data_IF_773203142408
#
_entry.id   IF_773203142408
#
_cell.length_a   1.000
_cell.length_b   1.000
_cell.length_c   1.000
_cell.angle_alpha   90.00
_cell.angle_beta   90.00
_cell.angle_gamma   90.00
#
_symmetry.space_group_name_H-M   'P 1'
#
loop_
_entity.id
_entity.type
_entity.pdbx_description
1 polymer ?
#
# COMPACT_ATOMS: atom_id res chain seq x y z
N UNK A 1 14.50 10.66 -7.64
CA UNK A 1 14.68 9.57 -8.26
C UNK A 1 15.76 9.12 -9.26
N UNK A 2 15.93 10.31 -10.42
CA UNK A 2 17.07 10.16 -11.40
C UNK A 2 18.37 10.14 -10.32
N UNK A 3 18.68 10.69 -9.29
CA UNK A 3 20.04 10.37 -9.17
C UNK A 3 20.34 9.29 -8.29
N UNK A 4 19.23 8.61 -7.81
CA UNK A 4 19.54 7.49 -6.84
C UNK A 4 19.55 6.04 -8.29
N UNK A 5 18.99 6.33 -9.64
CA UNK A 5 19.10 5.73 -10.64
C UNK A 5 20.06 4.93 -11.19
N UNK A 6 21.30 6.55 -11.03
CA UNK A 6 22.23 6.60 -11.32
C UNK A 6 23.45 5.59 -11.27
N UNK A 7 23.22 5.40 -9.27
CA UNK A 7 23.99 4.44 -8.91
C UNK A 7 23.58 2.89 -8.45
N UNK A 8 22.45 2.90 -8.88
CA UNK A 8 22.30 1.15 -9.16
C UNK A 8 22.67 0.42 -9.86
N UNK A 9 23.00 -0.66 -9.49
CA UNK A 9 24.00 -2.06 -10.64
C UNK A 9 23.17 -3.43 -10.37
N UNK A 10 22.46 -3.35 -9.98
CA UNK A 10 21.60 -4.49 -10.27
C UNK A 10 20.03 -4.51 -9.71
N UNK A 11 19.69 -5.30 -10.61
CA UNK A 11 17.95 -5.82 -10.59
C UNK A 11 17.39 -5.67 -9.66
N UNK A 12 18.08 -6.11 -8.13
CA UNK A 12 17.61 -5.74 -6.90
C UNK A 12 17.42 -5.01 -6.28
N UNK A 13 18.27 -3.86 -7.05
CA UNK A 13 18.18 -2.12 -6.88
C UNK A 13 17.12 -1.52 -7.48
N UNK A 14 17.37 -2.07 -8.87
CA UNK A 14 16.05 -2.01 -9.76
C UNK A 14 14.73 -1.93 -9.02
N UNK A 15 14.29 -3.27 -8.50
CA UNK A 15 12.97 -3.71 -8.20
C UNK A 15 12.63 -3.10 -6.41
N UNK A 16 13.60 -2.32 -5.76
CA UNK A 16 13.68 -1.74 -4.62
C UNK A 16 12.97 -0.51 -4.79
N UNK A 17 13.63 0.10 -5.54
CA UNK A 17 13.34 1.50 -6.09
C UNK A 17 12.02 1.40 -6.70
N UNK A 18 11.31 0.73 -7.71
CA UNK A 18 10.11 0.53 -8.02
C UNK A 18 8.96 0.19 -6.80
N UNK A 19 9.23 -0.82 -5.72
CA UNK A 19 8.72 -0.79 -4.92
C UNK A 19 8.93 0.22 -4.00
N UNK A 20 9.88 0.96 -3.82
CA UNK A 20 9.54 2.75 -3.37
C UNK A 20 8.81 3.63 -3.80
N UNK A 21 9.07 3.52 -4.93
CA UNK A 21 8.13 4.27 -5.80
C UNK A 21 6.78 4.27 -5.98
N UNK A 22 6.49 3.00 -5.53
CA UNK A 22 4.73 2.40 -5.44
C UNK A 22 4.10 2.92 -4.59
N UNK A 23 5.12 2.86 -3.20
CA UNK A 23 4.70 3.77 -1.59
C UNK A 23 4.59 4.90 -2.17
N UNK A 24 5.29 5.48 -2.81
CA UNK A 24 5.41 6.68 -3.06
C UNK A 24 4.34 7.67 -3.90
N UNK A 25 4.12 7.00 -4.95
CA UNK A 25 2.76 7.29 -5.48
C UNK A 25 1.14 6.99 -4.83
N UNK A 26 1.58 5.83 -3.96
CA UNK A 26 0.36 6.46 -2.75
C UNK A 26 0.34 7.35 -2.15
N UNK A 27 1.50 7.59 -1.65
CA UNK A 27 1.43 8.78 -0.74
C UNK A 27 0.98 10.24 -1.67
N UNK A 28 1.47 10.71 -3.33
CA UNK A 28 0.98 11.49 -3.88
C UNK A 28 -0.65 11.73 -3.88
N UNK A 29 -1.08 10.08 -4.14
CA UNK A 29 -2.42 9.98 -4.49
C UNK A 29 -2.97 10.85 -3.33
N UNK A 30 -2.81 10.75 -1.87
CA UNK A 30 -3.58 11.24 -0.67
C UNK A 30 -3.43 12.69 -0.78
N UNK A 31 -2.36 13.63 -1.40
CA UNK A 31 -2.56 15.11 -1.44
C UNK A 31 -3.45 15.56 -2.51
N UNK A 32 -3.70 14.78 -3.05
CA UNK A 32 -4.93 15.05 -4.37
C UNK A 32 -6.22 14.31 -3.66
N UNK A 33 -6.71 13.64 -3.01
CA UNK A 33 -7.87 13.61 -2.41
C UNK A 33 -7.66 14.14 -0.65
N UNK A 34 -6.66 14.87 -0.03
CA UNK A 34 -6.52 15.45 1.20
C UNK A 34 -7.87 16.85 1.13
N UNK A 35 -7.64 17.52 -0.15
CA UNK A 35 -9.04 18.68 -0.12
C UNK A 35 -10.37 18.13 0.45
N UNK A 36 -10.73 17.10 0.65
CA UNK A 36 -11.82 16.27 1.44
C UNK A 36 -11.78 16.93 3.08
N UNK A 37 -12.74 17.53 3.36
CA UNK A 37 -12.78 18.46 4.40
C UNK A 37 -12.70 17.02 5.79
N UNK A 38 -11.73 16.66 6.66
CA UNK A 38 -11.06 15.62 7.61
C UNK A 38 -10.66 16.92 8.26
N UNK A 39 -11.52 16.29 9.71
CA UNK A 39 -10.75 17.32 11.13
C UNK A 39 -9.07 16.40 11.24
N UNK A 40 -8.53 17.81 11.79
CA UNK A 40 -6.70 17.61 12.19
C UNK A 40 -6.61 16.32 12.75
N UNK A 41 -6.94 15.53 13.89
CA UNK A 41 -6.73 14.66 14.14
C UNK A 41 -7.05 12.95 12.82
N UNK A 42 -8.02 13.09 12.34
CA UNK A 42 -7.76 12.14 11.41
C UNK A 42 -7.45 12.25 10.30
N UNK A 43 -7.15 13.59 9.68
CA UNK A 43 -5.89 13.60 8.90
C UNK A 43 -4.21 13.36 8.93
N UNK A 44 -3.86 13.16 10.16
CA UNK A 44 -2.90 12.85 10.94
C UNK A 44 -2.90 11.56 10.86
N UNK A 45 -3.78 10.92 11.37
CA UNK A 45 -3.89 9.61 11.33
C UNK A 45 -3.87 9.10 9.81
N UNK A 46 -4.53 9.68 8.95
CA UNK A 46 -4.62 9.15 7.94
C UNK A 46 -3.10 9.32 6.96
N UNK A 47 -2.22 10.48 7.67
CA UNK A 47 -0.79 10.80 7.04
C UNK A 47 0.11 10.13 7.85
N UNK A 48 0.20 9.41 8.77
CA UNK A 48 0.72 8.07 9.46
C UNK A 48 0.34 7.19 8.74
N UNK A 49 -0.55 6.40 8.53
CA UNK A 49 -0.99 5.25 7.95
C UNK A 49 0.21 5.59 6.40
N UNK A 50 -0.15 6.21 5.56
CA UNK A 50 0.33 6.30 4.46
C UNK A 50 1.66 5.93 4.69
N UNK A 51 2.65 7.05 5.57
CA UNK A 51 4.05 6.74 5.89
C UNK A 51 3.99 5.51 6.59
N UNK A 52 3.20 4.77 7.12
CA UNK A 52 4.01 3.43 7.81
C UNK A 52 3.12 2.24 7.24
N UNK A 53 2.82 2.41 6.06
CA UNK A 53 2.35 0.80 5.39
C UNK A 53 3.31 -0.37 5.30
N UNK A 54 4.33 0.08 5.77
CA UNK A 54 5.46 -1.43 5.54
C UNK A 54 5.32 -2.03 7.25
N UNK A 55 4.71 -1.29 8.43
CA UNK A 55 4.40 -1.42 9.67
C UNK A 55 3.10 -1.68 9.88
N UNK A 56 3.08 -3.05 10.91
CA UNK A 56 2.05 -3.32 12.22
C UNK A 56 1.31 -1.73 12.41
N UNK A 57 -0.28 -1.25 11.88
CA UNK A 57 -0.25 -0.41 12.27
C UNK A 57 -1.69 -0.69 13.05
N UNK A 58 -2.22 -0.07 14.39
CA UNK A 58 -3.16 -0.46 15.47
C UNK A 58 -3.79 0.86 15.85
N UNK A 59 -4.97 0.29 16.24
CA UNK A 59 -5.90 1.78 16.62
C UNK A 59 -5.56 2.51 17.98
N UNK A 60 -4.99 1.97 18.85
CA UNK A 60 -4.48 2.46 19.41
C UNK A 60 -3.09 2.92 19.57
N UNK A 61 -2.49 2.93 18.59
CA UNK A 61 -0.88 3.29 18.20
C UNK A 61 -1.47 4.77 17.65
N UNK A 62 -2.74 4.76 16.49
CA UNK A 62 -3.08 6.13 16.22
C UNK A 62 -3.95 6.83 16.86
N UNK A 63 -4.74 6.20 17.77
CA UNK A 63 -5.38 7.08 19.07
C UNK A 63 -4.27 7.72 20.32
N UNK A 64 -3.65 6.92 20.55
CA UNK A 64 -2.06 7.45 21.57
C UNK A 64 -2.01 8.61 20.61
N UNK A 65 -1.84 9.07 19.59
CA UNK A 65 -0.51 9.80 18.45
C UNK A 65 -1.81 11.06 18.71
N UNK A 66 -2.59 10.73 18.25
CA UNK A 66 -3.93 11.77 18.40
C UNK A 66 -4.61 12.35 19.81
N UNK A 67 -4.05 11.90 20.90
CA UNK A 67 -4.49 12.27 22.35
C UNK A 67 -5.77 12.25 21.89
N UNK A 68 -6.41 10.87 21.34
CA UNK A 68 -8.10 10.10 21.55
C UNK A 68 -7.80 9.23 21.72
N UNK A 69 -9.29 8.79 23.05
CA UNK A 69 -9.33 7.28 22.60
C UNK A 69 -9.48 6.35 21.95
N UNK A 70 -9.60 5.21 21.32
CA UNK A 70 -9.67 4.56 19.96
C UNK A 70 -10.63 4.25 19.88
N UNK A 71 -12.11 3.88 21.28
CA UNK A 71 -13.59 4.04 20.65
C UNK A 71 -13.72 5.38 20.21
N UNK A 72 -13.05 6.54 20.58
CA UNK A 72 -13.57 7.87 19.85
C UNK A 72 -12.95 8.18 18.33
N UNK A 73 -11.92 7.99 18.56
CA UNK A 73 -11.24 7.88 16.91
C UNK A 73 -11.77 6.81 15.91
N UNK A 74 -12.24 6.19 16.23
CA UNK A 74 -12.86 4.41 15.61
C UNK A 74 -13.85 5.00 14.78
N UNK A 75 -14.93 5.82 15.92
CA UNK A 75 -16.06 6.38 15.59
C UNK A 75 -15.83 8.10 14.81
N UNK A 76 -15.06 8.88 15.06
CA UNK A 76 -14.74 10.05 14.19
C UNK A 76 -14.05 9.50 12.87
N UNK A 77 -13.41 8.65 12.83
CA UNK A 77 -12.40 8.06 11.41
C UNK A 77 -13.52 7.46 10.56
N UNK A 78 -14.57 7.08 10.66
CA UNK A 78 -15.48 5.91 9.99
C UNK A 78 -16.60 7.01 10.11
N UNK A 79 -16.94 8.17 10.61
CA UNK A 79 -17.83 9.18 10.13
C UNK A 79 -17.38 10.10 9.19
N UNK A 80 -15.89 10.21 9.42
CA UNK A 80 -15.49 11.52 8.55
C UNK A 80 -14.92 10.88 7.05
N UNK A 81 -14.55 9.52 6.94
CA UNK A 81 -14.05 8.54 5.71
C UNK A 81 -15.08 7.70 5.02
N UNK A 82 -15.74 7.10 5.80
CA UNK A 82 -17.34 6.08 5.53
C UNK A 82 -16.64 4.87 6.06
N UNK A 83 -15.74 4.72 6.41
CA UNK A 83 -14.90 3.50 6.26
C UNK A 83 -14.42 3.18 7.72
N UNK A 84 -14.14 1.60 8.37
CA UNK A 84 -13.11 1.74 9.51
C UNK A 84 -11.85 1.76 9.56
N UNK A 85 -11.22 2.02 10.44
CA UNK A 85 -9.41 2.42 10.38
C UNK A 85 -9.20 0.84 9.95
N UNK A 86 -9.72 -0.11 10.26
CA UNK A 86 -8.74 -1.55 10.23
C UNK A 86 -8.90 -2.00 8.46
N UNK A 87 -10.17 -1.47 7.91
CA UNK A 87 -10.50 -1.91 6.40
C UNK A 87 -9.69 -0.66 5.46
N UNK A 88 -9.94 0.24 6.06
CA UNK A 88 -9.00 1.43 5.09
C UNK A 88 -7.37 0.97 5.14
N UNK A 89 -6.75 0.77 6.18
CA UNK A 89 -5.25 0.13 6.04
C UNK A 89 -5.15 -0.87 5.28
N UNK A 90 -6.07 -1.95 5.57
CA UNK A 90 -6.17 -3.17 4.77
C UNK A 90 -6.17 -2.84 2.82
N UNK A 91 -7.88 -1.92 3.01
CA UNK A 91 -7.28 -1.77 1.33
C UNK A 91 -6.14 -0.69 0.97
N UNK A 92 -5.81 -0.07 1.61
CA UNK A 92 -4.75 0.89 1.29
C UNK A 92 -3.63 0.08 0.77
N UNK A 93 -3.11 -0.96 1.95
CA UNK A 93 -2.18 -1.85 1.76
C UNK A 93 -2.37 -2.94 0.05
N UNK A 94 -3.40 -3.49 0.35
CA UNK A 94 -3.68 -4.11 -1.36
C UNK A 94 -3.71 -3.18 -2.60
N UNK A 95 -3.82 -2.49 -2.75
CA UNK A 95 -4.22 -1.15 -3.68
C UNK A 95 -2.41 -0.66 -3.82
N UNK A 96 -1.56 -1.05 -2.87
CA UNK A 96 -0.26 -0.98 -3.02
C UNK A 96 0.59 -2.15 -3.55
N UNK A 97 0.02 -3.32 -3.07
CA UNK A 97 0.27 -4.40 -3.99
C UNK A 97 -0.04 -4.72 -4.92
N UNK A 98 -1.10 -4.25 -5.44
CA UNK A 98 -1.69 -4.55 -7.04
C UNK A 98 -0.42 -3.79 -7.72
N UNK A 99 -0.02 -2.84 -7.32
CA UNK A 99 1.45 -1.43 -7.99
C UNK A 99 2.12 -2.10 -8.12
N UNK A 100 2.78 -2.65 -6.61
CA UNK A 100 3.49 -3.42 -6.58
C UNK A 100 3.86 -4.90 -7.10
N UNK A 101 2.59 -5.35 -7.89
CA UNK A 101 2.54 -6.81 -8.61
C UNK A 101 2.84 -6.69 -10.11
N UNK A 102 2.29 -5.23 -10.29
CA UNK A 102 2.72 -4.72 -12.08
C UNK A 102 4.64 -4.46 -12.12
N UNK A 103 4.64 -3.43 -10.99
CA UNK A 103 5.90 -2.49 -11.58
C UNK A 103 7.02 -2.69 -10.79
N UNK A 104 7.24 -3.82 -10.45
CA UNK A 104 8.23 -4.64 -9.41
C UNK A 104 8.39 -5.67 -9.51
N UNK A 105 9.91 -6.27 -9.32
CA UNK A 105 9.89 -8.11 -9.60
C UNK A 105 9.55 -8.88 -8.05
N UNK A 106 9.37 -8.13 -7.38
CA UNK A 106 8.91 -8.46 -6.08
C UNK A 106 7.69 -9.93 -6.23
N UNK A 107 8.62 -11.12 -5.40
CA UNK A 107 7.78 -12.24 -5.24
C UNK A 107 5.71 -11.94 -4.51
N UNK A 108 5.14 -12.53 -4.77
CA UNK A 108 4.17 -12.35 -3.61
C UNK A 108 4.64 -12.19 -2.12
N UNK A 109 5.36 -13.25 -1.59
CA UNK A 109 5.58 -13.16 -0.23
C UNK A 109 6.60 -12.10 0.17
N UNK A 110 7.03 -11.61 -0.82
CA UNK A 110 8.13 -10.75 -0.65
C UNK A 110 7.12 -8.94 -0.34
N UNK A 111 5.82 -9.30 -1.21
CA UNK A 111 5.25 -8.07 -0.88
C UNK A 111 4.17 -8.38 0.24
N UNK A 112 4.13 -9.79 0.60
CA UNK A 112 3.21 -9.55 1.91
C UNK A 112 4.26 -9.11 3.13
N UNK A 113 5.33 -9.23 2.97
CA UNK A 113 6.13 -8.77 4.29
C UNK A 113 6.47 -7.72 4.12
N UNK A 114 6.67 -6.62 2.74
CA UNK A 114 6.95 -5.57 3.01
C UNK A 114 5.97 -4.68 3.17
N UNK A 115 4.82 -4.93 3.26
CA UNK A 115 3.22 -4.73 3.62
C UNK A 115 2.87 -5.04 5.02
N UNK A 116 3.65 -5.89 5.60
CA UNK A 116 3.71 -6.37 6.71
C UNK A 116 1.87 -6.81 6.91
N UNK A 117 1.65 -7.80 6.32
CA UNK A 117 0.92 -8.62 6.18
C UNK A 117 1.32 -9.39 7.28
N UNK A 118 0.00 -9.91 8.18
CA UNK A 118 0.30 -11.17 9.02
C UNK A 118 1.21 -12.68 8.35
N UNK A 119 0.72 -13.14 7.05
CA UNK A 119 1.51 -14.40 6.42
C UNK A 119 0.37 -14.24 4.70
N UNK A 120 1.65 -14.46 4.06
CA UNK A 120 1.96 -14.87 2.77
C UNK A 120 0.67 -15.09 2.54
N UNK A 121 -0.44 -15.96 2.97
CA UNK A 121 -1.45 -16.90 2.82
C UNK A 121 -2.89 -16.11 3.10
N UNK A 122 -2.93 -15.32 4.17
CA UNK A 122 -3.45 -14.52 4.56
C UNK A 122 -3.61 -12.68 3.60
N UNK A 123 -2.63 -12.24 3.11
CA UNK A 123 -2.17 -11.91 1.83
C UNK A 123 -2.92 -11.74 0.46
N UNK A 124 -2.93 -13.57 0.10
CA UNK A 124 -3.37 -13.86 -0.97
C UNK A 124 -5.04 -14.19 -0.99
N UNK A 125 -5.75 -14.70 0.15
CA UNK A 125 -6.81 -14.34 0.15
C UNK A 125 -7.18 -13.15 0.11
N UNK A 126 -6.97 -12.40 1.05
CA UNK A 126 -7.38 -10.81 1.10
C UNK A 126 -7.07 -10.31 -0.60
N UNK A 127 -6.39 -10.50 -0.73
CA UNK A 127 -6.07 -9.83 -2.56
C UNK A 127 -6.93 -10.65 -3.53
N UNK A 128 -7.34 -11.55 -3.22
CA UNK A 128 -8.47 -12.27 -4.14
C UNK A 128 -9.46 -12.12 -3.86
N UNK A 129 -10.19 -11.91 -2.54
CA UNK A 129 -11.09 -11.46 -2.62
C UNK A 129 -11.51 -10.04 -2.42
N UNK A 130 -10.52 -8.83 -2.47
CA UNK A 130 -10.61 -7.57 -3.14
C UNK A 130 -10.26 -7.36 -5.03
N UNK A 131 -9.32 -8.53 -5.34
CA UNK A 131 -9.60 -8.21 -7.14
C UNK A 131 -9.98 -9.54 -7.80
N UNK A 132 -10.51 -10.37 -7.52
CA UNK A 132 -11.12 -12.03 -7.68
C UNK A 132 -9.79 -12.74 -8.10
N UNK A 133 -8.54 -12.34 -8.52
CA UNK A 133 -7.68 -13.12 -8.62
C UNK A 133 -6.42 -13.05 -7.73
N UNK A 134 -5.61 -14.75 -8.05
CA UNK A 134 -4.02 -14.64 -7.15
C UNK A 134 -3.45 -13.53 -7.18
N UNK A 135 -2.38 -13.36 -6.40
CA UNK A 135 -1.43 -12.05 -7.05
C UNK A 135 -0.31 -12.51 -7.93
N UNK A 136 -0.29 -13.75 -8.41
CA UNK A 136 0.73 -14.36 -9.22
C UNK A 136 -0.21 -14.40 -10.65
N UNK A 137 -2.01 -15.19 -10.82
CA UNK A 137 -2.56 -14.64 -11.72
C UNK A 137 -2.30 -13.47 -12.42
N UNK A 138 -3.06 -12.31 -10.61
CA UNK A 138 -2.88 -11.02 -11.51
C UNK A 138 -1.58 -10.18 -11.99
N UNK A 139 -0.53 -10.43 -11.80
CA UNK A 139 0.82 -10.41 -12.12
C UNK A 139 0.90 -10.90 -13.55
N UNK A 140 0.75 -12.09 -14.03
CA UNK A 140 0.66 -12.45 -15.30
C UNK A 140 -0.52 -12.24 -16.36
N UNK A 141 -1.68 -11.46 -15.86
CA UNK A 141 -2.71 -10.94 -17.12
C UNK A 141 -2.43 -9.73 -17.43
N UNK A 142 -1.28 -8.65 -16.34
CA UNK A 142 -1.03 -7.66 -16.70
C UNK A 142 -0.18 -7.35 -17.46
N UNK A 143 1.19 -8.72 -16.99
CA UNK A 143 2.72 -8.20 -17.82
C UNK A 143 2.44 -8.32 -19.35
N UNK A 144 1.00 -9.69 -19.48
CA UNK A 144 0.88 -9.61 -20.83
C UNK A 144 0.25 -8.65 -21.31
N UNK A 145 -0.57 -7.78 -20.67
CA UNK A 145 -1.52 -6.25 -21.25
C UNK A 145 -0.19 -5.34 -21.67
N UNK A 146 1.50 -5.10 -21.13
CA UNK A 146 2.14 -4.43 -20.79
C UNK A 146 2.75 -4.37 -22.51
N UNK A 147 3.00 -3.49 -23.41
CA UNK A 147 3.77 -3.22 -24.40
C UNK A 147 5.14 -3.91 -24.17
N UNK A 148 5.98 -3.70 -23.83
CA UNK A 148 7.60 -3.63 -23.12
C UNK A 148 7.77 -5.46 -22.64
N UNK A 149 6.93 -6.35 -22.65
CA UNK A 149 7.45 -7.57 -23.14
C UNK A 149 7.29 -8.66 -24.34
N UNK A 150 6.81 -7.76 -25.40
CA UNK A 150 7.13 -8.33 -26.99
C UNK A 150 8.29 -8.60 -27.54
N UNK A 151 9.63 -8.51 -26.59
CA UNK A 151 10.04 -8.20 -27.75
C UNK A 151 12.01 -9.08 -26.79
N UNK A 152 11.77 -10.29 -26.74
CA UNK A 152 12.58 -11.51 -26.14
C UNK A 152 12.39 -12.79 -26.28
N UNK A 153 11.88 -13.25 -27.95
CA UNK A 153 11.89 -14.59 -28.31
C UNK A 153 13.15 -14.44 -29.76
#
# INVERSE_FOLDING_TARGET
>A
YIKKSDTMKSVEDISELHAFMCIDYAKKMRNLKKNSICSKPVAECIDYIYDHLHTRITVELLAKRVNLTPSYLSRLFKKETGDNIGHYIKMLKLDTARNMLIYSDYSPAQIAQTLAFPSQSYFTEQFRLHTGLTPANYRNINLRQTPFHKNNT
#
